data_IF_008118506111
#
_entry.id   IF_008118506111
#
_cell.length_a   1.000
_cell.length_b   1.000
_cell.length_c   1.000
_cell.angle_alpha   90.00
_cell.angle_beta   90.00
_cell.angle_gamma   90.00
#
_symmetry.space_group_name_H-M   'P 1'
#
loop_
_entity.id
_entity.type
_entity.pdbx_description
1 polymer ?
#
# COMPACT_ATOMS: atom_id res chain seq x y z
N UNK A 1 -14.57 -16.07 18.56
CA UNK A 1 -14.23 -16.08 17.08
C UNK A 1 -14.34 -14.47 16.68
N UNK A 2 -15.18 -13.21 17.38
CA UNK A 2 -14.75 -11.99 16.96
C UNK A 2 -13.29 -11.53 17.93
N UNK A 3 -13.07 -11.78 19.02
CA UNK A 3 -11.33 -11.24 19.39
C UNK A 3 -10.64 -11.81 18.59
N UNK A 4 -10.44 -13.04 17.78
CA UNK A 4 -9.61 -13.60 17.14
C UNK A 4 -9.36 -12.70 15.43
N UNK A 5 -10.51 -12.33 15.25
CA UNK A 5 -10.22 -11.03 14.05
C UNK A 5 -9.83 -9.88 14.30
N UNK A 6 -10.03 -9.37 15.37
CA UNK A 6 -9.23 -8.45 16.14
C UNK A 6 -7.62 -8.31 15.85
N UNK A 7 -7.50 -9.36 17.10
CA UNK A 7 -5.83 -9.97 16.70
C UNK A 7 -5.10 -10.16 15.03
N UNK A 8 -5.89 -10.28 14.20
CA UNK A 8 -5.90 -10.47 12.84
C UNK A 8 -5.50 -9.16 11.80
N UNK A 9 -6.31 -8.39 12.50
CA UNK A 9 -6.91 -6.57 11.87
C UNK A 9 -5.54 -6.13 12.46
N UNK A 10 -5.49 -6.30 13.63
CA UNK A 10 -3.86 -5.36 14.30
C UNK A 10 -2.52 -6.08 13.50
N UNK A 11 -2.38 -7.00 13.46
CA UNK A 11 -1.12 -7.44 13.14
C UNK A 11 -1.39 -7.24 11.75
N UNK A 12 -2.07 -7.21 10.73
CA UNK A 12 -2.55 -6.40 9.41
C UNK A 12 -1.91 -5.06 9.09
N UNK A 13 -2.71 -4.55 10.05
CA UNK A 13 -3.24 -3.07 9.69
C UNK A 13 -2.50 -2.26 10.69
N UNK A 14 -1.76 -2.79 12.05
CA UNK A 14 -1.13 -1.62 12.41
C UNK A 14 0.64 -2.11 12.61
N UNK A 15 0.46 -3.88 12.54
CA UNK A 15 2.23 -4.04 12.68
C UNK A 15 2.84 -4.64 11.25
N UNK A 16 1.83 -4.14 10.57
CA UNK A 16 2.26 -4.41 8.98
C UNK A 16 3.05 -5.71 8.70
N UNK A 17 2.96 -6.84 9.00
CA UNK A 17 3.31 -8.06 9.29
C UNK A 17 3.26 -8.58 7.45
N UNK A 18 4.88 -9.22 6.98
CA UNK A 18 4.64 -9.72 5.76
C UNK A 18 4.20 -11.32 5.39
N UNK A 19 4.29 -12.04 6.94
CA UNK A 19 3.99 -13.46 7.26
C UNK A 19 3.02 -13.55 8.18
N UNK A 20 2.46 -14.73 8.32
CA UNK A 20 1.27 -14.99 9.37
C UNK A 20 2.04 -15.68 10.63
N UNK A 21 3.24 -15.87 10.20
CA UNK A 21 4.56 -16.70 10.94
C UNK A 21 4.46 -15.19 12.63
N UNK A 22 4.62 -13.91 12.20
CA UNK A 22 4.87 -13.36 12.80
C UNK A 22 3.69 -12.65 14.08
N UNK A 23 2.20 -13.37 13.81
CA UNK A 23 1.06 -13.45 14.60
C UNK A 23 1.25 -14.22 15.83
N UNK A 24 2.27 -14.07 16.39
CA UNK A 24 3.00 -14.88 17.75
C UNK A 24 1.90 -15.05 18.61
N UNK A 25 0.63 -13.70 18.72
CA UNK A 25 -0.11 -14.30 20.21
C UNK A 25 -1.62 -14.71 19.38
N UNK A 26 -1.65 -15.71 17.79
CA UNK A 26 -2.25 -16.58 17.65
C UNK A 26 -1.84 -17.82 17.74
N UNK A 27 -2.77 -18.90 18.12
CA UNK A 27 -1.88 -20.44 17.97
C UNK A 27 -1.34 -21.03 16.46
N UNK A 28 -0.67 -21.66 16.91
CA UNK A 28 0.00 -22.27 15.58
C UNK A 28 -1.32 -23.04 14.62
N UNK A 29 -1.60 -24.01 14.97
CA UNK A 29 -2.80 -24.06 14.19
C UNK A 29 -3.64 -23.16 13.25
N UNK A 30 -3.91 -22.14 14.09
CA UNK A 30 -4.64 -21.18 13.51
C UNK A 30 -3.68 -20.39 12.06
N UNK A 31 -2.52 -19.89 13.11
CA UNK A 31 -1.67 -20.07 11.68
C UNK A 31 -1.63 -20.55 10.39
N UNK A 32 -1.28 -21.81 10.64
CA UNK A 32 -1.39 -22.54 9.73
C UNK A 32 -2.91 -22.83 8.73
N UNK A 33 -3.83 -22.66 9.15
CA UNK A 33 -4.84 -22.20 8.73
C UNK A 33 -4.97 -21.24 7.79
N UNK A 34 -4.63 -19.76 8.39
CA UNK A 34 -4.69 -18.95 7.76
C UNK A 34 -3.46 -18.66 6.93
N UNK A 35 -2.62 -19.95 6.51
CA UNK A 35 -1.73 -19.81 5.49
C UNK A 35 -2.32 -20.84 4.05
N UNK A 36 -2.81 -21.68 4.63
CA UNK A 36 -3.92 -22.62 3.56
C UNK A 36 -4.78 -21.74 2.79
N UNK A 37 -5.65 -20.94 3.62
CA UNK A 37 -6.94 -20.59 3.25
C UNK A 37 -7.30 -18.55 3.19
N UNK A 38 -5.91 -18.09 3.43
CA UNK A 38 -5.97 -16.54 2.78
C UNK A 38 -4.13 -16.49 2.28
N UNK A 39 -4.47 -15.36 1.61
CA UNK A 39 -3.46 -14.83 1.31
C UNK A 39 -2.98 -13.64 2.27
N UNK A 40 -1.56 -13.12 2.24
CA UNK A 40 -1.15 -12.48 2.75
C UNK A 40 -0.51 -11.09 1.75
N UNK A 41 -0.93 -10.46 1.22
CA UNK A 41 -0.35 -9.27 0.23
C UNK A 41 1.06 -9.03 0.67
N UNK A 42 1.83 -9.14 0.19
CA UNK A 42 3.57 -8.49 0.60
C UNK A 42 3.92 -7.83 -1.17
N UNK A 43 4.67 -6.86 -1.15
CA UNK A 43 5.13 -6.01 -1.91
C UNK A 43 6.86 -6.10 -1.69
N UNK A 44 7.40 -6.70 -2.48
CA UNK A 44 9.11 -7.12 -2.96
C UNK A 44 9.09 -5.35 -3.41
N UNK A 45 10.75 -4.75 -2.58
CA UNK A 45 11.34 -3.87 -3.26
C UNK A 45 12.53 -4.51 -4.13
N UNK A 46 12.46 -3.77 -5.35
CA UNK A 46 13.12 -4.22 -6.63
C UNK A 46 14.04 -3.10 -6.50
N UNK A 47 13.71 -1.54 -6.00
CA UNK A 47 14.92 -0.38 -6.28
C UNK A 47 13.76 0.64 -5.53
N UNK A 48 15.10 0.96 -5.05
CA UNK A 48 14.94 2.73 -4.40
C UNK A 48 15.55 3.30 -4.82
N UNK A 49 15.09 4.74 -5.54
CA UNK A 49 16.21 6.03 -5.62
C UNK A 49 15.85 6.75 -4.59
N UNK A 50 16.98 7.39 -4.50
CA UNK A 50 16.73 8.49 -2.76
C UNK A 50 17.65 9.67 -3.12
N UNK A 51 16.82 10.85 -3.09
CA UNK A 51 16.93 12.57 -3.78
C UNK A 51 18.12 12.89 -2.70
N UNK A 52 18.99 13.16 -2.96
CA UNK A 52 20.58 13.79 -2.54
C UNK A 52 19.59 15.24 -1.83
N UNK A 53 18.86 16.07 -2.32
CA UNK A 53 18.48 17.38 -2.37
C UNK A 53 17.65 17.40 -1.35
N UNK A 54 16.41 16.20 -1.08
CA UNK A 54 15.48 16.48 -0.06
C UNK A 54 15.45 15.21 1.10
N UNK A 55 15.85 14.52 0.49
CA UNK A 55 15.81 12.85 0.80
C UNK A 55 13.94 12.22 0.54
N UNK A 56 13.64 12.74 -0.44
CA UNK A 56 12.72 11.97 -1.45
C UNK A 56 12.56 10.50 -1.76
N UNK A 57 12.12 9.53 -1.42
CA UNK A 57 12.34 7.82 -2.05
C UNK A 57 11.70 7.79 -2.97
N UNK A 58 12.02 7.36 -4.24
CA UNK A 58 11.19 6.46 -5.09
C UNK A 58 11.36 4.94 -5.41
N UNK A 59 10.35 4.78 -4.95
CA UNK A 59 10.40 2.64 -4.89
C UNK A 59 9.76 2.38 -6.30
N UNK A 60 10.66 1.20 -6.22
CA UNK A 60 9.63 -0.25 -7.22
C UNK A 60 9.72 -0.84 -6.62
N UNK A 61 8.24 -1.44 -6.52
CA UNK A 61 7.78 -2.44 -5.81
C UNK A 61 7.48 -3.62 -6.81
N UNK A 62 7.21 -4.87 -6.74
CA UNK A 62 7.10 -6.00 -7.48
C UNK A 62 6.06 -6.25 -6.68
N UNK A 63 5.05 -6.89 -7.47
CA UNK A 63 3.73 -7.55 -7.02
C UNK A 63 3.82 -8.78 -7.47
N UNK A 64 2.80 -9.63 -6.82
CA UNK A 64 2.79 -11.03 -6.74
C UNK A 64 2.63 -12.03 -8.18
N UNK A 65 2.01 -11.06 -9.18
CA UNK A 65 1.92 -11.27 -10.76
C UNK A 65 3.08 -11.30 -11.44
N UNK A 66 4.52 -10.29 -11.05
CA UNK A 66 5.46 -10.54 -11.63
C UNK A 66 5.44 -8.69 -12.03
N UNK A 67 4.11 -8.07 -11.80
CA UNK A 67 3.98 -6.74 -12.24
C UNK A 67 4.64 -5.45 -11.40
N UNK A 68 4.70 -4.42 -11.99
CA UNK A 68 5.78 -4.00 -11.26
C UNK A 68 4.84 -2.22 -10.79
N UNK A 69 4.85 -1.45 -9.76
CA UNK A 69 4.38 -0.21 -9.35
C UNK A 69 5.36 0.36 -8.95
N UNK A 70 5.04 2.41 -9.09
CA UNK A 70 6.17 3.38 -8.30
C UNK A 70 5.01 3.68 -6.77
N UNK A 71 5.86 3.85 -5.92
CA UNK A 71 5.22 4.70 -5.27
C UNK A 71 6.75 5.68 -4.60
N UNK A 72 6.14 6.79 -3.79
CA UNK A 72 7.15 7.86 -3.61
C UNK A 72 6.85 8.55 -2.02
N UNK A 73 7.52 8.34 -1.33
CA UNK A 73 7.73 8.94 -0.18
C UNK A 73 8.49 10.11 -0.29
N UNK A 74 8.03 11.33 0.78
CA UNK A 74 8.25 12.97 0.34
C UNK A 74 8.02 12.90 1.80
N UNK A 75 9.04 13.55 2.30
CA UNK A 75 9.14 14.32 3.68
C UNK A 75 9.14 16.20 3.62
N UNK A 76 7.95 16.46 4.66
CA UNK A 76 7.57 17.37 4.69
C UNK A 76 7.40 18.03 5.84
N UNK A 77 7.57 19.34 6.78
CA UNK A 77 7.13 19.71 7.72
C UNK A 77 6.55 19.26 8.46
N UNK A 78 5.62 19.14 7.84
CA UNK A 78 3.60 19.05 8.44
C UNK A 78 3.88 17.21 8.19
N UNK A 79 4.72 16.51 8.35
CA UNK A 79 4.33 14.93 8.34
C UNK A 79 5.09 14.32 7.11
N UNK A 80 5.51 13.02 6.83
CA UNK A 80 5.25 12.62 5.42
C UNK A 80 4.22 11.90 4.32
N UNK A 81 4.19 12.34 3.26
CA UNK A 81 3.20 11.89 2.45
C UNK A 81 3.87 11.22 1.60
N UNK A 82 2.97 9.51 1.65
CA UNK A 82 3.54 8.84 0.58
C UNK A 82 2.09 9.11 -1.13
N UNK A 83 3.04 9.03 -1.99
CA UNK A 83 2.24 8.98 -3.11
C UNK A 83 2.18 7.44 -3.62
N UNK A 84 0.76 7.06 -4.02
CA UNK A 84 -0.01 5.41 -3.91
C UNK A 84 -0.11 5.37 -4.92
N UNK A 85 0.25 4.34 -6.02
CA UNK A 85 -0.21 4.05 -7.23
C UNK A 85 -1.33 3.09 -7.07
N UNK A 86 -2.68 3.80 -8.23
CA UNK A 86 -4.12 2.82 -8.45
C UNK A 86 -3.68 1.47 -9.12
N UNK A 87 -3.20 1.61 -10.22
CA UNK A 87 -3.72 0.78 -11.16
C UNK A 87 -2.20 0.35 -11.38
N UNK A 88 -1.52 -1.13 -12.66
CA UNK A 88 -0.42 -1.45 -13.21
C UNK A 88 -0.89 -0.67 -14.70
N UNK A 89 -0.19 0.38 -15.26
CA UNK A 89 -0.64 1.04 -16.21
C UNK A 89 -1.50 1.75 -16.29
N UNK A 90 -2.37 2.67 -17.48
CA UNK A 90 -2.96 3.59 -17.71
C UNK A 90 -3.25 3.53 -18.86
N UNK A 91 -4.72 3.81 -18.93
CA UNK A 91 -5.64 3.84 -20.05
C UNK A 91 -6.03 5.48 -20.35
N UNK A 92 -5.77 6.48 -19.74
CA UNK A 92 -6.34 7.96 -19.95
C UNK A 92 -5.64 8.46 -20.99
N UNK A 93 -4.29 7.76 -21.48
CA UNK A 93 -3.43 8.48 -22.58
C UNK A 93 -3.20 9.57 -22.68
N UNK A 94 -3.09 10.51 -21.24
CA UNK A 94 -2.49 11.64 -20.98
C UNK A 94 -1.15 11.84 -22.31
N UNK A 95 -0.60 12.62 -22.85
CA UNK A 95 0.25 12.66 -23.66
C UNK A 95 1.72 13.12 -22.74
N UNK A 96 1.58 13.65 -21.70
CA UNK A 96 2.80 13.72 -20.95
C UNK A 96 3.09 12.89 -20.01
N UNK A 97 2.82 12.05 -19.78
CA UNK A 97 2.40 10.96 -18.65
C UNK A 97 3.18 8.93 -19.03
N UNK A 98 4.06 8.70 -18.49
CA UNK A 98 4.84 7.60 -18.89
C UNK A 98 4.13 6.57 -18.80
N UNK A 99 2.82 6.36 -17.36
CA UNK A 99 2.33 5.29 -17.39
C UNK A 99 0.92 5.04 -18.31
N UNK A 100 0.80 5.96 -19.42
CA UNK A 100 -0.11 5.65 -20.47
C UNK A 100 0.79 5.02 -21.83
N UNK A 101 2.10 4.37 -21.73
CA UNK A 101 2.80 3.75 -22.82
C UNK A 101 2.11 2.77 -23.43
N UNK A 102 1.87 1.91 -22.49
CA UNK A 102 1.96 0.45 -22.55
C UNK A 102 0.68 0.09 -21.99
N UNK A 103 -0.19 1.17 -21.76
CA UNK A 103 -2.06 1.10 -21.85
C UNK A 103 -2.21 0.17 -19.89
N UNK A 104 -3.46 -0.03 -20.11
CA UNK A 104 -3.94 -0.37 -18.62
C UNK A 104 -3.91 -2.14 -18.61
N UNK A 105 -2.53 -2.59 -17.92
CA UNK A 105 -2.82 -4.29 -17.50
C UNK A 105 -4.03 -4.62 -16.51
N UNK A 106 -4.03 -3.87 -15.49
CA UNK A 106 -4.83 -3.95 -14.48
C UNK A 106 -5.38 -3.02 -13.36
N UNK A 107 -6.15 -3.01 -12.84
CA UNK A 107 -6.89 -2.11 -11.53
C UNK A 107 -5.94 -3.11 -10.21
N UNK A 108 -5.50 -1.95 -9.23
CA UNK A 108 -4.69 -2.72 -7.89
C UNK A 108 -5.67 -2.73 -7.42
N UNK A 109 -5.39 -4.02 -6.12
CA UNK A 109 -7.10 -3.86 -5.36
C UNK A 109 -6.61 -3.11 -3.91
N UNK A 110 -7.45 -3.41 -3.14
CA UNK A 110 -7.59 -2.23 -1.92
C UNK A 110 -6.08 -2.35 -1.25
N UNK A 111 -5.63 -3.86 -1.26
CA UNK A 111 -4.87 -5.02 -0.51
C UNK A 111 -3.63 -4.53 -0.56
N UNK A 112 -3.22 -4.31 -2.32
CA UNK A 112 -2.16 -3.74 -2.92
C UNK A 112 -2.10 -2.38 -2.64
N UNK A 113 -3.06 -1.40 -2.38
CA UNK A 113 -2.68 -0.30 -2.41
C UNK A 113 -2.20 0.23 -1.16
N UNK A 114 -2.96 -0.36 -0.21
CA UNK A 114 -2.66 -0.23 1.58
C UNK A 114 -1.10 -0.58 1.73
N UNK A 115 -1.12 -1.94 0.67
CA UNK A 115 0.40 -2.63 1.04
C UNK A 115 1.84 -2.10 0.62
N UNK A 116 1.66 -0.63 0.24
CA UNK A 116 2.35 0.66 -0.45
C UNK A 116 2.86 1.25 0.52
N UNK A 117 1.82 1.79 1.61
CA UNK A 117 1.69 2.74 2.73
C UNK A 117 2.42 1.90 3.61
N UNK A 118 2.14 0.36 3.78
CA UNK A 118 2.64 -0.04 5.01
C UNK A 118 4.37 -0.55 4.77
N UNK A 119 4.53 -0.63 3.89
CA UNK A 119 5.84 -1.11 2.99
C UNK A 119 6.47 -0.34 3.22
N UNK A 120 6.37 0.92 2.95
CA UNK A 120 7.35 2.35 2.91
C UNK A 120 7.63 2.52 4.65
N UNK A 121 6.38 2.02 5.72
CA UNK A 121 6.44 2.50 7.07
C UNK A 121 7.54 1.75 7.24
N UNK A 122 7.19 0.52 7.51
CA UNK A 122 7.90 -0.60 7.35
C UNK A 122 9.56 -1.09 7.49
N UNK A 123 9.81 -0.17 6.38
CA UNK A 123 11.09 -0.10 5.61
C UNK A 123 11.90 1.61 6.28
N UNK A 124 11.30 2.60 6.45
CA UNK A 124 11.53 3.46 7.06
C UNK A 124 11.47 3.64 8.43
N UNK A 125 10.86 2.67 9.12
CA UNK A 125 10.26 2.86 10.73
C UNK A 125 9.30 4.47 11.12
N UNK A 126 9.18 5.21 9.70
CA UNK A 126 8.46 6.83 9.68
C UNK A 126 6.77 6.06 9.28
N UNK A 127 6.43 7.30 10.20
CA UNK A 127 4.72 7.27 10.27
C UNK A 127 4.43 8.09 8.90
N UNK A 128 3.18 7.58 7.81
CA UNK A 128 2.95 8.29 6.70
C UNK A 128 1.47 8.85 7.25
N UNK A 129 1.78 10.18 6.65
CA UNK A 129 0.54 11.34 7.42
C UNK A 129 -0.54 11.67 6.64
N UNK A 130 -0.27 11.81 5.59
CA UNK A 130 -0.66 12.23 4.02
C UNK A 130 -0.62 11.03 2.86
N UNK A 131 -1.30 11.08 2.43
CA UNK A 131 -1.48 9.83 0.79
C UNK A 131 -2.26 11.04 -0.27
N UNK A 132 -1.06 10.88 -1.25
CA UNK A 132 -1.38 11.31 -2.89
C UNK A 132 -1.61 9.99 -3.86
N UNK A 133 -2.82 10.12 -4.35
CA UNK A 133 -3.30 8.94 -5.49
C UNK A 133 -2.85 9.39 -6.81
N UNK A 134 -1.71 9.80 -6.98
CA UNK A 134 -1.60 10.53 -7.73
C UNK A 134 0.31 9.67 -8.38
N UNK A 135 0.32 8.11 -8.63
CA UNK A 135 1.22 7.47 -9.18
C UNK A 135 0.85 7.03 -10.16
N UNK A 136 1.26 5.19 -10.36
CA UNK A 136 0.80 4.37 -11.70
C UNK A 136 -0.67 4.70 -11.52
N UNK A 137 -1.60 5.23 -12.85
CA UNK A 137 -3.20 4.85 -13.21
C UNK A 137 -4.09 5.93 -13.05
N UNK A 138 -5.21 5.64 -13.17
CA UNK A 138 -6.03 6.95 -12.64
C UNK A 138 -6.74 6.22 -11.73
N UNK A 139 -7.12 6.83 -10.20
CA UNK A 139 -8.11 6.15 -9.09
C UNK A 139 -9.47 6.29 -9.65
N UNK A 140 -10.33 7.33 -9.78
CA UNK A 140 -11.44 7.39 -10.18
C UNK A 140 -11.75 6.10 -11.26
N UNK A 141 -10.97 5.57 -12.50
CA UNK A 141 -11.40 4.53 -13.22
C UNK A 141 -10.70 2.68 -12.31
N UNK A 142 -10.40 2.62 -11.23
CA UNK A 142 -10.69 2.02 -10.42
C UNK A 142 -11.60 2.55 -8.95
N UNK A 143 -12.42 2.79 -8.96
CA UNK A 143 -13.61 3.52 -8.23
C UNK A 143 -13.51 2.43 -7.02
N UNK A 144 -13.97 1.24 -7.32
CA UNK A 144 -14.50 1.00 -6.17
C UNK A 144 -13.16 0.31 -5.10
N UNK A 145 -12.41 -0.26 -5.69
CA UNK A 145 -11.54 -0.45 -4.92
C UNK A 145 -10.51 0.79 -4.14
N UNK A 146 -10.81 1.82 -5.02
CA UNK A 146 -9.84 2.85 -3.99
C UNK A 146 -10.90 3.94 -3.27
N UNK A 147 -12.10 3.66 -3.17
CA UNK A 147 -13.11 4.07 -2.24
C UNK A 147 -12.51 2.54 -0.87
N UNK A 148 -12.31 1.44 -1.04
CA UNK A 148 -12.38 0.71 -0.03
C UNK A 148 -10.86 0.88 0.56
N UNK A 149 -10.05 0.90 -0.26
CA UNK A 149 -8.77 2.10 0.36
C UNK A 149 -8.64 3.22 0.98
N UNK A 150 -9.49 4.41 1.04
CA UNK A 150 -9.81 5.20 1.69
C UNK A 150 -10.83 4.55 3.02
N UNK A 151 -11.51 4.23 2.82
CA UNK A 151 -12.20 3.71 3.85
C UNK A 151 -11.26 3.09 5.11
N UNK A 152 -10.16 2.15 4.36
CA UNK A 152 -9.26 1.28 5.12
C UNK A 152 -8.17 2.02 5.99
N UNK A 153 -7.76 2.98 5.16
CA UNK A 153 -7.07 3.97 5.34
C UNK A 153 -7.15 4.71 6.42
N UNK A 154 -8.96 5.38 6.86
CA UNK A 154 -9.06 6.30 7.71
C UNK A 154 -9.36 5.51 8.51
N UNK A 155 -9.38 3.72 8.99
CA UNK A 155 -10.15 3.11 9.88
C UNK A 155 -8.84 3.63 11.16
N UNK A 156 -10.13 3.74 12.47
CA UNK A 156 -9.46 3.99 13.61
C UNK A 156 -8.63 3.20 14.24
N UNK A 157 -8.84 2.01 13.50
CA UNK A 157 -8.08 0.42 14.24
C UNK A 157 -6.95 0.34 13.53
N UNK A 158 -6.58 1.02 12.22
CA UNK A 158 -5.66 1.17 11.44
C UNK A 158 -4.37 2.27 11.24
N UNK A 159 -4.13 2.78 9.81
CA UNK A 159 -3.68 3.77 9.97
C UNK A 159 -3.71 4.95 10.16
N UNK A 160 -5.14 5.08 10.40
CA UNK A 160 -5.74 6.06 11.32
C UNK A 160 -5.53 7.73 10.50
N UNK A 161 -5.55 7.33 9.13
CA UNK A 161 -5.36 8.74 8.39
C UNK A 161 -6.12 9.04 7.83
N UNK A 162 -6.65 10.95 8.50
CA UNK A 162 -7.71 11.62 8.01
C UNK A 162 -8.23 11.95 6.54
N UNK A 163 -9.20 11.43 6.21
CA UNK A 163 -9.72 11.86 4.65
C UNK A 163 -9.27 12.84 4.37
N UNK A 164 -9.08 13.89 4.90
CA UNK A 164 -8.62 15.18 5.00
C UNK A 164 -7.69 15.24 4.35
N UNK A 165 -6.42 14.54 4.34
CA UNK A 165 -5.11 13.72 4.55
C UNK A 165 -5.09 13.19 3.33
N UNK A 166 -5.78 12.99 2.46
CA UNK A 166 -5.93 12.36 1.17
C UNK A 166 -6.12 13.64 0.13
N UNK A 167 -5.53 13.13 -0.74
CA UNK A 167 -5.91 13.80 -1.88
C UNK A 167 -5.86 12.98 -3.20
#
# INVERSE_FOLDING_TARGET
KKFRAKQIYEWMHIHHVTSFDEMTNLSKNLRETLKEKADLIVLEEELVQISKIDGTRKYLFALADGNMIESVLMKYKHGNSVCVSSQVGCRMGCRFCASTLDGLERNLTPSEMLRQVYQIQKITGERVSNIVIMGTGEPLDNYDNFLKFIHMVSDEHGLNISQRNIT
#
